data_IF_406797054059
#
_entry.id   IF_406797054059
#
_cell.length_a   1.000
_cell.length_b   1.000
_cell.length_c   1.000
_cell.angle_alpha   90.00
_cell.angle_beta   90.00
_cell.angle_gamma   90.00
#
_symmetry.space_group_name_H-M   'P 1'
#
loop_
_entity.id
_entity.type
_entity.pdbx_description
1 polymer ?
#
# COMPACT_ATOMS: atom_id res chain seq x y z
N UNK A 1 6.94 -6.37 -14.18
CA UNK A 1 6.49 -7.47 -13.52
C UNK A 1 6.79 -7.82 -12.32
N UNK A 2 5.78 -7.27 -11.21
CA UNK A 2 5.56 -7.84 -9.99
C UNK A 2 6.11 -8.98 -9.79
N UNK A 3 6.79 -9.70 -9.06
CA UNK A 3 7.80 -10.69 -9.01
C UNK A 3 6.64 -11.51 -8.23
N UNK A 4 6.96 -13.01 -8.11
CA UNK A 4 6.51 -14.01 -7.44
C UNK A 4 7.36 -13.55 -5.63
N UNK A 5 8.43 -12.67 -6.14
CA UNK A 5 9.24 -12.53 -4.78
C UNK A 5 8.66 -12.09 -3.41
N UNK A 6 7.51 -11.42 -3.83
CA UNK A 6 6.39 -11.08 -2.80
C UNK A 6 5.78 -12.34 -2.11
N UNK A 7 5.84 -13.65 -3.10
CA UNK A 7 4.75 -14.59 -2.10
C UNK A 7 5.49 -15.42 -1.29
N UNK A 8 7.10 -15.40 -1.53
CA UNK A 8 8.18 -16.30 -0.80
C UNK A 8 9.27 -15.83 -0.16
N UNK A 9 9.35 -15.19 1.21
CA UNK A 9 9.70 -14.78 1.39
C UNK A 9 10.61 -14.63 2.34
N UNK A 10 10.91 -16.33 2.66
CA UNK A 10 11.97 -17.27 2.83
C UNK A 10 12.43 -18.14 2.15
N UNK A 11 11.86 -17.92 1.07
CA UNK A 11 12.62 -19.25 0.39
C UNK A 11 13.84 -18.50 -0.41
N UNK A 12 15.23 -19.34 -0.10
CA UNK A 12 16.65 -19.27 -0.30
C UNK A 12 16.68 -19.44 -2.18
N UNK A 13 15.52 -19.64 -2.48
CA UNK A 13 15.95 -20.16 -3.63
C UNK A 13 14.69 -20.18 -4.68
N UNK A 14 14.28 -19.76 -5.57
CA UNK A 14 13.07 -20.27 -6.48
C UNK A 14 13.25 -20.04 -8.27
N UNK A 15 12.38 -20.34 -8.82
CA UNK A 15 12.92 -20.45 -10.24
C UNK A 15 11.19 -20.46 -10.55
N UNK A 16 10.99 -19.67 -11.49
CA UNK A 16 9.73 -19.07 -12.03
C UNK A 16 9.59 -19.12 -14.28
N UNK A 17 8.87 -19.91 -14.69
CA UNK A 17 9.38 -19.95 -16.17
C UNK A 17 7.45 -19.93 -16.45
N UNK A 18 7.66 -19.66 -17.45
CA UNK A 18 6.30 -18.92 -18.29
C UNK A 18 6.62 -18.80 -19.93
N UNK A 19 5.20 -19.31 -20.52
CA UNK A 19 4.79 -18.55 -21.87
C UNK A 19 4.11 -18.00 -22.38
N UNK A 20 4.43 -16.84 -23.02
CA UNK A 20 3.24 -15.71 -23.15
C UNK A 20 3.13 -16.18 -24.30
N UNK A 21 1.73 -16.65 -25.02
CA UNK A 21 0.93 -17.08 -25.96
C UNK A 21 0.09 -16.31 -26.66
N UNK A 22 -0.68 -15.89 -27.57
CA UNK A 22 -1.49 -15.85 -28.04
C UNK A 22 -2.54 -16.66 -28.19
N UNK A 23 -3.81 -16.07 -27.97
CA UNK A 23 -5.42 -17.01 -27.79
C UNK A 23 -6.20 -16.40 -28.60
N UNK A 24 -7.52 -17.23 -28.61
CA UNK A 24 -8.92 -16.70 -29.27
C UNK A 24 -9.65 -16.21 -28.53
N UNK A 25 -8.93 -15.65 -26.95
CA UNK A 25 -9.89 -14.93 -26.04
C UNK A 25 -9.15 -13.44 -26.01
N UNK A 26 -9.99 -12.81 -25.39
CA UNK A 26 -9.69 -11.16 -24.84
C UNK A 26 -8.60 -11.55 -24.74
N UNK A 27 -7.16 -10.32 -24.85
CA UNK A 27 -6.33 -10.23 -24.28
C UNK A 27 -6.26 -9.91 -22.84
N UNK A 28 -5.32 -10.79 -22.11
CA UNK A 28 -5.12 -10.41 -20.77
C UNK A 28 -4.49 -9.21 -20.13
N UNK A 29 -4.88 -8.22 -19.49
CA UNK A 29 -4.00 -6.67 -19.24
C UNK A 29 -4.20 -6.11 -17.35
N UNK A 30 -3.14 -5.30 -17.27
CA UNK A 30 -3.34 -4.87 -16.09
C UNK A 30 -4.86 -4.82 -15.04
N UNK A 31 -4.87 -5.38 -13.98
CA UNK A 31 -6.06 -5.91 -13.32
C UNK A 31 -5.54 -5.33 -12.01
N UNK A 32 -6.66 -4.81 -11.09
CA UNK A 32 -6.03 -4.77 -9.44
C UNK A 32 -5.35 -5.74 -9.17
N UNK A 33 -4.00 -5.68 -8.30
CA UNK A 33 -3.45 -6.59 -8.16
C UNK A 33 -2.21 -7.09 -8.89
N UNK A 34 -2.08 -6.41 -10.39
CA UNK A 34 -1.21 -6.36 -11.79
C UNK A 34 -0.35 -7.44 -11.71
N UNK A 35 -0.70 -8.91 -11.86
CA UNK A 35 -0.25 -9.84 -11.95
C UNK A 35 0.24 -11.16 -10.40
N UNK A 36 0.36 -10.14 -9.40
CA UNK A 36 0.37 -10.81 -8.56
C UNK A 36 -0.71 -11.52 -7.77
N UNK A 37 -1.74 -11.16 -8.34
CA UNK A 37 -3.05 -12.14 -7.67
C UNK A 37 -2.93 -13.78 -8.43
N UNK A 38 -2.39 -13.86 -10.03
CA UNK A 38 -2.12 -14.81 -10.53
C UNK A 38 -0.71 -15.83 -10.04
N UNK A 39 0.27 -14.83 -9.65
CA UNK A 39 1.14 -15.52 -8.82
C UNK A 39 0.91 -15.84 -7.35
N UNK A 40 0.50 -15.32 -6.92
CA UNK A 40 -0.12 -15.77 -5.66
C UNK A 40 -0.96 -17.17 -5.28
N UNK A 41 -2.05 -16.89 -6.32
CA UNK A 41 -3.06 -17.81 -6.75
C UNK A 41 -2.32 -19.24 -6.81
N UNK A 42 -1.10 -19.16 -7.66
CA UNK A 42 -0.35 -20.43 -8.28
C UNK A 42 0.64 -20.38 -7.11
N UNK A 43 1.45 -20.31 -5.92
CA UNK A 43 1.95 -20.16 -5.06
C UNK A 43 0.90 -20.84 -3.91
N UNK A 44 0.24 -20.50 -3.29
CA UNK A 44 -0.70 -20.54 -2.55
C UNK A 44 -1.67 -22.03 -2.67
N UNK A 45 -1.46 -22.41 -3.89
CA UNK A 45 -2.42 -23.35 -4.28
C UNK A 45 -1.34 -25.07 -4.41
N UNK A 46 0.04 -24.44 -4.67
CA UNK A 46 1.31 -25.72 -4.85
C UNK A 46 1.54 -26.05 -2.76
N UNK A 47 1.23 -24.92 -2.45
CA UNK A 47 1.78 -24.73 -0.77
C UNK A 47 0.51 -25.34 0.05
N UNK A 48 -1.03 -25.90 -0.66
CA UNK A 48 -2.08 -26.28 0.05
C UNK A 48 -1.44 -27.45 -0.72
N UNK A 49 -1.25 -28.19 -2.08
CA UNK A 49 -1.11 -29.85 -2.49
C UNK A 49 0.16 -29.88 -1.57
N UNK A 50 1.08 -29.29 -1.22
CA UNK A 50 1.96 -29.43 -0.60
C UNK A 50 1.94 -30.18 1.33
N UNK A 51 0.98 -28.91 1.50
CA UNK A 51 0.69 -29.74 2.98
C UNK A 51 -0.38 -30.51 2.56
N UNK A 52 -1.33 -30.99 1.77
CA UNK A 52 -1.97 -32.22 1.98
C UNK A 52 -0.87 -33.47 1.45
N UNK A 53 0.01 -33.56 0.63
CA UNK A 53 0.87 -34.73 0.37
C UNK A 53 1.86 -35.26 2.03
N UNK A 54 1.96 -33.84 2.86
CA UNK A 54 2.88 -33.79 3.89
C UNK A 54 1.96 -34.62 5.28
N UNK A 55 0.50 -34.74 4.79
CA UNK A 55 -0.66 -34.77 5.59
C UNK A 55 -0.29 -34.16 7.15
N UNK A 56 -0.08 -32.70 6.72
CA UNK A 56 0.08 -31.42 7.40
C UNK A 56 -1.14 -30.15 6.94
N UNK A 57 -1.33 -29.72 8.44
CA UNK A 57 -2.60 -28.48 8.47
C UNK A 57 -2.35 -27.59 7.16
N UNK A 58 -3.31 -27.07 6.23
CA UNK A 58 -2.39 -25.81 5.56
C UNK A 58 -1.92 -24.67 6.62
N UNK A 59 -2.53 -24.33 7.29
CA UNK A 59 -2.40 -23.01 8.40
C UNK A 59 -0.59 -23.46 9.21
N UNK A 60 -0.85 -24.64 9.58
CA UNK A 60 0.41 -25.19 10.43
C UNK A 60 1.77 -24.76 9.29
N UNK A 61 1.67 -24.92 8.06
CA UNK A 61 2.65 -25.01 7.02
C UNK A 61 3.23 -23.31 6.68
N UNK A 62 1.98 -22.84 7.01
CA UNK A 62 2.15 -21.22 6.33
C UNK A 62 2.64 -20.34 7.34
N UNK A 63 2.39 -20.64 9.28
CA UNK A 63 2.96 -20.40 10.46
C UNK A 63 4.49 -21.42 10.23
N UNK A 64 4.98 -22.05 9.95
CA UNK A 64 5.78 -22.19 9.61
C UNK A 64 7.28 -21.79 9.01
N UNK A 65 6.25 -20.96 7.67
CA UNK A 65 7.11 -19.83 6.45
C UNK A 65 6.44 -18.98 6.12
N UNK A 66 5.77 -18.06 7.20
CA UNK A 66 5.52 -17.06 7.00
C UNK A 66 7.13 -16.10 7.60
N UNK A 67 6.59 -14.91 7.28
CA UNK A 67 7.90 -13.76 8.21
C UNK A 67 7.45 -13.42 9.26
N UNK A 68 7.95 -13.08 10.15
CA UNK A 68 8.10 -12.38 11.16
C UNK A 68 8.11 -10.86 11.77
N UNK A 69 8.20 -9.87 12.38
CA UNK A 69 8.13 -8.97 12.27
C UNK A 69 9.76 -8.78 12.85
N UNK A 70 10.91 -8.08 12.00
CA UNK A 70 12.66 -8.17 12.24
C UNK A 70 13.12 -9.31 12.00
N UNK A 71 12.64 -10.11 11.07
CA UNK A 71 13.23 -11.18 10.58
C UNK A 71 13.53 -10.92 8.79
N UNK A 72 14.70 -11.25 8.40
CA UNK A 72 15.41 -11.06 7.34
C UNK A 72 13.93 -11.20 5.68
N UNK A 73 14.42 -10.24 4.97
CA UNK A 73 13.37 -10.70 3.81
C UNK A 73 14.08 -11.08 2.51
N UNK A 74 14.43 -12.49 2.39
CA UNK A 74 15.58 -12.95 1.56
C UNK A 74 15.22 -12.21 -0.14
N UNK A 75 13.67 -12.08 -0.01
CA UNK A 75 13.49 -11.99 -1.66
C UNK A 75 13.76 -10.59 -1.81
N UNK A 76 14.32 -9.71 -0.77
CA UNK A 76 14.55 -8.24 -1.56
C UNK A 76 15.93 -7.98 -1.10
N UNK A 77 16.71 -8.21 -0.72
CA UNK A 77 18.33 -8.40 -0.96
C UNK A 77 18.93 -8.75 0.85
N UNK A 78 19.74 -8.46 1.06
CA UNK A 78 20.88 -9.00 2.36
C UNK A 78 20.25 -7.53 3.66
N UNK A 79 19.27 -6.48 2.78
CA UNK A 79 19.30 -5.33 3.63
C UNK A 79 17.78 -4.94 4.20
N UNK A 80 16.86 -5.79 3.76
CA UNK A 80 15.57 -5.63 4.08
C UNK A 80 15.18 -6.31 5.00
N UNK A 81 14.54 -5.94 6.08
CA UNK A 81 13.75 -6.51 7.65
C UNK A 81 12.00 -6.26 7.33
N UNK A 82 11.69 -6.89 8.06
CA UNK A 82 9.99 -6.86 8.32
C UNK A 82 9.97 -5.97 9.00
N UNK A 83 9.94 -5.00 9.19
CA UNK A 83 9.98 -3.95 9.97
C UNK A 83 8.55 -4.04 10.51
N UNK A 84 7.65 -3.91 9.90
CA UNK A 84 6.63 -3.76 10.36
C UNK A 84 5.23 -5.31 9.69
N UNK A 85 5.21 -6.28 10.80
CA UNK A 85 4.51 -7.56 10.05
C UNK A 85 4.06 -7.82 11.23
N UNK A 86 2.90 -8.38 10.89
CA UNK A 86 1.57 -8.67 12.02
C UNK A 86 1.06 -10.01 11.43
N UNK A 87 1.70 -10.70 10.17
CA UNK A 87 0.87 -11.71 9.73
C UNK A 87 0.43 -12.59 10.41
N UNK A 88 1.34 -13.15 11.60
CA UNK A 88 1.17 -13.96 12.82
C UNK A 88 -0.14 -13.99 13.57
N UNK A 89 -0.77 -12.67 13.73
CA UNK A 89 -1.03 -12.29 14.39
C UNK A 89 -3.07 -12.10 13.32
N UNK A 90 -2.66 -12.20 12.28
CA UNK A 90 -3.83 -12.14 11.09
C UNK A 90 -4.13 -13.79 11.30
N UNK A 91 -3.20 -14.68 10.52
CA UNK A 91 -3.40 -16.03 10.94
C UNK A 91 -3.89 -16.44 12.08
N UNK A 92 -3.85 -15.85 13.47
CA UNK A 92 -4.43 -16.39 14.33
C UNK A 92 -6.04 -15.75 14.56
N UNK A 93 -6.12 -14.72 14.12
CA UNK A 93 -7.35 -14.19 14.49
C UNK A 93 -8.35 -14.78 12.87
N UNK A 94 -7.57 -15.14 12.21
CA UNK A 94 -8.84 -16.18 10.80
C UNK A 94 -8.57 -17.10 11.57
N UNK A 95 -8.12 -17.95 12.40
CA UNK A 95 -8.30 -19.10 12.52
C UNK A 95 -9.80 -19.23 13.60
N UNK A 96 -9.61 -18.13 14.45
CA UNK A 96 -10.59 -18.00 15.57
C UNK A 96 -11.77 -17.83 14.97
N UNK A 97 -11.72 -16.86 14.08
CA UNK A 97 -12.92 -16.12 13.19
C UNK A 97 -14.15 -16.97 12.38
N UNK A 98 -12.92 -17.88 11.59
CA UNK A 98 -13.25 -18.77 11.39
C UNK A 98 -13.91 -20.46 12.05
N UNK A 99 -13.22 -20.42 12.85
CA UNK A 99 -13.45 -21.88 13.98
C UNK A 99 -12.87 -22.66 13.43
N UNK A 100 -11.33 -22.83 12.98
CA UNK A 100 -11.11 -23.43 11.90
C UNK A 100 -10.72 -24.96 12.69
N UNK A 101 -10.50 -24.98 13.83
CA UNK A 101 -10.16 -26.34 14.28
C UNK A 101 -11.60 -27.50 14.05
N UNK A 102 -12.73 -26.41 14.16
CA UNK A 102 -13.62 -27.59 14.11
C UNK A 102 -14.10 -27.50 12.75
N UNK A 103 -13.61 -27.03 11.85
CA UNK A 103 -14.41 -27.00 10.63
C UNK A 103 -13.18 -27.57 9.15
N UNK A 104 -12.11 -27.68 9.64
CA UNK A 104 -10.99 -28.08 8.93
C UNK A 104 -10.95 -29.76 8.48
N UNK A 105 -10.92 -30.82 7.85
CA UNK A 105 -10.82 -29.78 6.36
C UNK A 105 -12.48 -29.42 5.68
N UNK A 106 -13.22 -30.31 5.95
CA UNK A 106 -14.48 -30.06 5.40
C UNK A 106 -15.55 -30.69 6.59
N UNK A 107 -16.69 -30.29 6.58
CA UNK A 107 -17.98 -31.18 7.42
C UNK A 107 -19.08 -31.44 6.41
N UNK A 108 -19.82 -32.66 6.21
CA UNK A 108 -20.78 -32.67 5.85
C UNK A 108 -21.80 -32.06 6.52
N UNK A 109 -23.06 -31.64 5.97
CA UNK A 109 -23.88 -30.99 6.15
C UNK A 109 -25.28 -31.79 6.01
N UNK A 110 -25.17 -32.60 5.44
CA UNK A 110 -26.12 -33.26 5.00
C UNK A 110 -27.05 -33.11 3.61
N UNK A 111 -28.07 -34.00 3.13
CA UNK A 111 -28.53 -33.40 2.03
C UNK A 111 -27.35 -33.13 0.83
N UNK A 112 -26.26 -34.32 0.16
CA UNK A 112 -25.22 -33.99 -0.46
C UNK A 112 -24.59 -32.67 -0.14
N UNK A 113 -24.76 -31.78 0.98
CA UNK A 113 -23.92 -30.20 1.05
C UNK A 113 -22.89 -30.49 1.53
N UNK A 114 -21.32 -30.02 1.75
CA UNK A 114 -20.46 -30.39 1.94
C UNK A 114 -20.02 -28.70 2.02
N UNK A 115 -19.56 -28.63 3.40
CA UNK A 115 -18.55 -27.20 3.55
C UNK A 115 -17.19 -27.57 3.34
N UNK A 116 -16.67 -27.10 2.70
CA UNK A 116 -15.11 -27.06 2.64
C UNK A 116 -14.79 -25.74 3.47
N UNK A 117 -13.68 -24.95 4.53
CA UNK A 117 -12.91 -24.29 4.46
C UNK A 117 -11.40 -24.25 3.76
N UNK A 118 -10.51 -23.22 4.05
CA UNK A 118 -9.72 -23.24 3.06
C UNK A 118 -8.88 -21.84 3.44
N UNK A 119 -7.58 -22.00 3.38
CA UNK A 119 -6.64 -20.45 3.83
C UNK A 119 -5.59 -20.41 2.62
N UNK A 120 -5.08 -18.90 2.90
CA UNK A 120 -4.69 -18.63 1.56
C UNK A 120 -3.84 -17.45 2.89
N UNK A 121 -2.65 -16.99 2.46
CA UNK A 121 -1.53 -15.80 2.46
C UNK A 121 -1.19 -15.40 1.16
N UNK A 122 -1.18 -13.85 1.11
CA UNK A 122 -0.99 -12.71 0.52
C UNK A 122 0.51 -11.70 0.82
N UNK A 123 0.74 -11.41 0.33
CA UNK A 123 1.96 -10.03 0.40
C UNK A 123 1.95 -9.39 -0.34
N UNK A 124 2.03 -7.90 -0.98
CA UNK A 124 2.07 -7.23 -2.15
C UNK A 124 2.81 -6.14 -1.81
N UNK A 125 3.97 -5.83 -2.34
CA UNK A 125 5.09 -4.72 -2.27
C UNK A 125 4.10 -3.52 -2.96
N UNK A 126 4.57 -2.10 -2.07
CA UNK A 126 3.94 -1.08 -2.71
C UNK A 126 4.76 0.02 -3.23
N UNK A 127 4.62 0.46 -3.83
CA UNK A 127 5.29 1.06 -5.00
C UNK A 127 6.41 0.17 -5.68
N UNK A 128 7.23 0.99 -6.63
CA UNK A 128 8.63 0.12 -7.40
C UNK A 128 9.35 1.32 -7.23
N UNK A 129 10.86 0.98 -6.58
CA UNK A 129 11.84 1.79 -6.44
C UNK A 129 12.20 2.09 -7.48
N UNK A 130 12.74 3.35 -7.37
CA UNK A 130 13.12 4.30 -8.93
C UNK A 130 12.67 4.10 -9.94
N UNK A 131 10.95 3.67 -10.02
CA UNK A 131 10.40 4.20 -11.10
C UNK A 131 9.27 4.74 -10.72
N UNK A 132 8.32 4.76 -9.63
CA UNK A 132 7.29 5.39 -9.28
C UNK A 132 7.65 7.30 -8.64
N UNK A 133 6.83 7.59 -8.99
CA UNK A 133 7.08 9.39 -8.92
C UNK A 133 5.67 9.82 -8.48
N UNK A 134 5.57 10.39 -7.86
CA UNK A 134 4.66 11.31 -6.91
C UNK A 134 4.78 12.86 -7.05
N UNK A 135 3.58 13.34 -7.56
CA UNK A 135 4.11 15.10 -7.82
C UNK A 135 2.07 15.63 -7.13
N UNK A 136 2.66 16.53 -6.34
CA UNK A 136 1.96 17.17 -5.43
C UNK A 136 2.32 18.69 -5.49
N UNK A 137 1.48 19.92 -5.61
CA UNK A 137 1.53 21.39 -4.96
C UNK A 137 0.44 21.98 -4.54
N UNK A 138 1.23 22.55 -3.44
CA UNK A 138 0.56 23.16 -1.79
C UNK A 138 -0.11 24.23 -2.12
N UNK A 139 -0.68 25.43 -2.52
CA UNK A 139 -1.01 26.72 -2.49
C UNK A 139 -1.83 27.01 -1.53
N UNK A 140 -1.14 28.26 -0.71
CA UNK A 140 -2.44 29.50 0.90
C UNK A 140 -2.78 30.35 -0.84
N UNK A 141 -4.64 30.17 -0.55
CA UNK A 141 -5.50 31.24 -1.17
C UNK A 141 -5.55 32.36 -0.39
N UNK A 142 -6.01 33.52 -1.03
CA UNK A 142 -6.56 34.05 -0.54
C UNK A 142 -7.54 34.61 0.43
N UNK A 143 -8.34 33.93 0.92
CA UNK A 143 -9.49 33.51 1.54
C UNK A 143 -8.70 32.58 3.22
N UNK A 144 -7.67 32.39 3.27
CA UNK A 144 -7.05 31.28 4.29
C UNK A 144 -6.57 29.81 3.34
N UNK A 145 -7.89 29.27 2.94
CA UNK A 145 -8.06 28.40 2.26
C UNK A 145 -7.14 27.79 1.52
N UNK A 146 -6.60 26.23 1.40
CA UNK A 146 -5.43 25.75 0.42
C UNK A 146 -5.94 25.00 -0.42
N UNK A 147 -5.02 24.98 -1.61
CA UNK A 147 -5.34 24.36 -2.79
C UNK A 147 -4.73 23.34 -2.80
N UNK A 148 -4.79 22.01 -3.12
CA UNK A 148 -4.15 20.69 -3.00
C UNK A 148 -3.76 20.25 -4.61
N UNK A 149 -2.78 20.94 -5.29
CA UNK A 149 -2.72 20.05 -6.79
C UNK A 149 -2.03 18.80 -6.64
N UNK A 150 -2.58 18.07 -7.34
CA UNK A 150 -2.39 16.46 -7.59
C UNK A 150 -2.20 15.98 -8.90
N UNK A 151 -0.98 15.27 -9.11
CA UNK A 151 -0.53 15.07 -10.36
C UNK A 151 -1.28 13.22 -10.47
N UNK A 152 -2.20 12.56 -9.32
CA UNK A 152 -2.44 11.31 -9.44
C UNK A 152 -3.79 11.16 -9.69
N UNK A 153 -4.72 10.40 -9.92
CA UNK A 153 -6.52 10.33 -10.35
C UNK A 153 -6.90 9.37 -9.31
N UNK A 154 -8.05 9.95 -8.88
CA UNK A 154 -9.02 9.16 -8.34
C UNK A 154 -10.06 8.34 -9.02
N UNK A 155 -9.25 6.87 -9.33
CA UNK A 155 -10.02 6.15 -9.48
C UNK A 155 -11.18 5.13 -8.95
N UNK A 156 -11.66 5.47 -7.71
CA UNK A 156 -12.44 5.03 -6.45
C UNK A 156 -11.51 4.43 -5.85
N UNK A 157 -10.36 4.77 -5.60
CA UNK A 157 -9.33 4.72 -4.24
C UNK A 157 -9.19 5.65 -3.19
N UNK A 158 -9.94 6.49 -3.55
CA UNK A 158 -10.28 7.72 -2.38
C UNK A 158 -8.89 8.40 -2.29
N UNK A 159 -8.31 8.21 -3.10
CA UNK A 159 -6.88 8.73 -3.11
C UNK A 159 -6.96 10.68 -2.77
N UNK A 160 -7.97 11.06 -3.28
CA UNK A 160 -8.29 12.46 -3.08
C UNK A 160 -8.48 13.17 -1.36
N UNK A 161 -9.35 12.06 -1.07
CA UNK A 161 -9.90 12.05 0.54
C UNK A 161 -8.38 11.87 1.39
N UNK A 162 -7.81 10.67 1.19
CA UNK A 162 -6.45 10.19 1.69
C UNK A 162 -5.72 11.30 1.80
N UNK A 163 -4.99 11.56 0.40
CA UNK A 163 -3.89 12.59 0.27
C UNK A 163 -4.48 14.07 0.98
N UNK A 164 -5.77 15.15 1.04
CA UNK A 164 -6.40 15.73 1.36
C UNK A 164 -6.04 15.64 3.18
N UNK A 165 -6.08 14.74 3.60
CA UNK A 165 -6.24 14.30 5.17
C UNK A 165 -4.58 14.49 5.48
N UNK A 166 -3.72 13.86 4.56
CA UNK A 166 -2.03 14.15 4.76
C UNK A 166 -2.04 15.75 5.10
N UNK A 167 -2.65 16.35 4.27
CA UNK A 167 -2.63 17.79 3.84
C UNK A 167 -2.71 18.39 5.02
N UNK A 168 -4.34 18.32 5.90
CA UNK A 168 -4.78 18.73 6.37
C UNK A 168 -4.11 18.44 7.96
N UNK A 169 -3.38 17.53 7.98
CA UNK A 169 -2.57 16.97 9.34
C UNK A 169 -1.69 18.09 9.27
N UNK A 170 -0.61 17.95 8.07
CA UNK A 170 0.58 18.49 7.90
C UNK A 170 0.52 19.89 7.95
N UNK A 171 -0.55 20.63 7.32
CA UNK A 171 -0.73 21.87 7.75
C UNK A 171 -1.83 22.53 8.82
N UNK A 172 -1.51 21.36 9.95
CA UNK A 172 -2.02 21.38 11.23
C UNK A 172 -3.80 22.20 11.02
N UNK A 173 -4.30 22.37 9.99
CA UNK A 173 -5.91 22.72 9.89
C UNK A 173 -7.24 21.70 9.33
N UNK A 174 -8.61 22.22 9.41
CA UNK A 174 -10.38 21.39 8.96
C UNK A 174 -9.07 20.56 7.33
N UNK A 175 -9.56 19.54 6.90
CA UNK A 175 -9.97 18.78 6.16
C UNK A 175 -10.71 19.88 4.85
N UNK A 176 -11.61 20.31 5.54
CA UNK A 176 -12.79 21.46 4.78
C UNK A 176 -12.10 22.49 4.45
N UNK A 177 -11.15 22.94 4.87
CA UNK A 177 -10.03 24.03 4.31
C UNK A 177 -8.91 23.73 3.07
N UNK A 178 -9.24 22.37 2.69
CA UNK A 178 -8.27 21.78 1.68
C UNK A 178 -8.49 21.37 0.58
N UNK A 179 -9.33 22.21 -0.52
CA UNK A 179 -9.82 21.92 -2.18
C UNK A 179 -8.40 21.08 -2.74
N UNK A 180 -9.27 19.84 -2.91
CA UNK A 180 -7.74 19.30 -3.73
C UNK A 180 -8.84 19.31 -5.47
N UNK A 181 -7.66 19.55 -6.56
CA UNK A 181 -7.60 19.47 -7.59
C UNK A 181 -6.10 18.99 -7.98
N UNK A 182 -6.94 17.91 -8.84
CA UNK A 182 -6.19 16.77 -9.68
C UNK A 182 -6.36 16.74 -11.49
N UNK A 183 -5.52 15.79 -11.41
CA UNK A 183 -5.73 15.38 -13.26
C UNK A 183 -5.54 16.49 -14.28
N UNK A 184 -5.50 17.77 -14.23
CA UNK A 184 -4.61 17.96 -15.38
C UNK A 184 -3.81 18.51 -15.58
N UNK A 185 -2.92 17.97 -16.90
CA UNK A 185 -1.40 17.29 -17.04
C UNK A 185 -1.04 19.16 -17.32
N UNK A 186 -1.89 19.87 -17.78
CA UNK A 186 -1.64 21.24 -18.17
C UNK A 186 -1.07 22.59 -17.14
N UNK A 187 -1.50 22.18 -15.62
CA UNK A 187 -1.25 22.38 -14.82
C UNK A 187 -0.89 22.25 -13.05
N UNK A 188 -0.71 20.60 -12.97
CA UNK A 188 -0.45 19.80 -12.17
C UNK A 188 1.00 19.23 -12.34
N UNK A 189 2.00 18.50 -10.95
CA UNK A 189 2.85 17.81 -11.55
C UNK A 189 2.37 16.54 -12.16
N UNK A 190 3.60 16.15 -12.62
CA UNK A 190 3.83 14.78 -13.49
C UNK A 190 3.56 13.85 -12.45
N UNK A 191 2.98 12.33 -12.59
CA UNK A 191 2.89 11.42 -11.48
C UNK A 191 2.70 10.27 -12.59
N UNK A 192 3.41 9.47 -11.92
CA UNK A 192 3.74 8.09 -12.55
C UNK A 192 1.95 7.20 -12.67
N UNK A 193 0.93 7.49 -11.64
CA UNK A 193 -0.41 6.95 -12.40
C UNK A 193 -0.28 6.36 -10.80
N UNK A 194 -1.62 5.94 -10.36
CA UNK A 194 -2.43 5.30 -9.51
C UNK A 194 -2.04 3.87 -10.31
N UNK A 195 -1.28 3.13 -9.46
CA UNK A 195 -0.56 1.47 -9.57
C UNK A 195 0.08 1.16 -8.71
N UNK A 196 0.31 -0.13 -8.83
CA UNK A 196 1.26 -0.61 -8.06
C UNK A 196 1.33 -0.62 -6.20
N UNK A 197 0.22 0.16 -5.84
CA UNK A 197 -0.35 0.15 -4.32
C UNK A 197 0.62 1.22 -3.70
N UNK A 198 1.07 2.61 -5.02
CA UNK A 198 2.17 3.67 -4.61
C UNK A 198 1.64 4.73 -3.83
N UNK A 199 0.21 5.18 -4.77
CA UNK A 199 -0.68 6.83 -4.49
C UNK A 199 -0.03 7.01 -2.92
N UNK A 200 -1.29 6.03 -2.11
CA UNK A 200 -0.87 6.98 -0.42
C UNK A 200 0.35 7.12 -0.22
N UNK A 201 1.64 6.08 -0.39
CA UNK A 201 2.95 6.19 -0.32
C UNK A 201 3.66 7.50 -1.00
N UNK A 202 4.17 6.93 -1.82
CA UNK A 202 4.34 7.97 -2.88
C UNK A 202 3.93 9.56 -3.20
N UNK A 203 2.50 9.64 -3.58
CA UNK A 203 2.03 10.90 -3.74
C UNK A 203 2.00 11.49 -2.42
N UNK A 204 1.49 10.73 -1.48
CA UNK A 204 1.68 10.98 -0.14
C UNK A 204 2.81 12.00 0.62
N UNK A 205 4.08 11.23 0.32
CA UNK A 205 5.30 12.08 0.40
C UNK A 205 5.20 13.36 -0.16
N UNK A 206 4.92 13.29 -1.47
CA UNK A 206 5.19 14.72 -2.07
C UNK A 206 4.48 15.72 -2.12
N UNK A 207 3.59 15.16 -1.48
CA UNK A 207 2.15 15.78 -0.63
C UNK A 207 2.57 16.65 1.09
N UNK A 208 3.20 15.62 1.70
CA UNK A 208 3.78 16.13 3.01
C UNK A 208 5.38 17.04 2.51
N UNK A 209 6.14 16.91 1.81
CA UNK A 209 7.31 17.41 1.19
C UNK A 209 6.43 19.36 1.12
N UNK A 210 5.63 19.41 -0.03
CA UNK A 210 4.61 19.94 -0.98
C UNK A 210 4.78 21.11 0.17
N UNK A 211 3.69 20.25 1.67
CA UNK A 211 2.96 21.08 2.58
C UNK A 211 4.71 21.97 3.54
N UNK A 212 5.20 21.37 3.81
CA UNK A 212 6.52 21.67 5.16
C UNK A 212 7.12 22.55 4.37
N UNK A 213 7.14 22.51 2.44
CA UNK A 213 7.81 23.51 1.80
C UNK A 213 7.09 25.34 2.08
N UNK A 214 5.53 25.04 2.07
CA UNK A 214 5.13 26.14 2.35
C UNK A 214 4.70 26.13 3.54
N UNK A 215 4.84 25.77 4.54
CA UNK A 215 5.36 25.71 6.18
C UNK A 215 6.36 26.60 6.33
N UNK A 216 7.27 26.37 5.81
CA UNK A 216 8.46 26.94 5.55
C UNK A 216 8.81 28.57 4.82
N UNK A 217 7.84 28.49 4.21
CA UNK A 217 7.15 29.93 3.58
C UNK A 217 6.35 30.99 4.20
N UNK A 218 5.87 30.10 4.76
CA UNK A 218 4.82 30.75 6.02
C UNK A 218 5.78 31.26 6.84
N UNK A 219 6.33 30.53 7.73
CA UNK A 219 7.08 31.19 9.24
C UNK A 219 8.53 31.95 8.36
N UNK A 220 9.02 32.15 7.37
CA UNK A 220 10.14 32.93 6.49
C UNK A 220 9.08 34.29 6.23
N UNK A 221 8.01 34.15 5.68
CA UNK A 221 7.31 35.47 5.59
C UNK A 221 7.02 35.93 7.18
N UNK A 222 6.83 35.83 8.26
CA UNK A 222 5.78 35.41 9.35
C UNK A 222 7.03 36.37 10.17
N UNK A 223 8.58 35.70 9.89
CA UNK A 223 9.22 36.68 10.53
C UNK A 223 10.24 37.72 10.08
N UNK A 224 9.71 37.95 8.82
CA UNK A 224 10.23 39.22 8.36
C UNK A 224 9.14 40.04 9.50
N UNK A 225 7.87 40.21 9.00
CA UNK A 225 7.00 40.92 9.97
C UNK A 225 6.60 40.97 11.39
N UNK A 226 7.27 39.92 12.04
CA UNK A 226 7.26 39.86 13.41
C UNK A 226 8.58 40.22 13.57
N UNK A 227 9.52 40.81 12.89
CA UNK A 227 10.77 40.92 13.01
C UNK A 227 11.66 39.68 14.13
N UNK A 228 11.92 38.95 13.86
CA UNK A 228 12.26 37.46 14.37
C UNK A 228 12.88 36.98 13.85
N UNK A 229 13.44 35.80 14.81
CA UNK A 229 14.42 34.81 13.50
C UNK A 229 14.03 33.99 13.20
N UNK A 230 13.85 33.61 12.09
CA UNK A 230 12.94 32.85 11.44
C UNK A 230 13.57 31.13 11.99
N UNK A 231 14.03 30.83 12.63
CA UNK A 231 14.21 30.18 13.35
C UNK A 231 13.60 29.64 14.40
N UNK A 232 13.32 30.66 15.45
CA UNK A 232 12.14 31.10 16.51
C UNK A 232 10.61 31.36 16.27
N UNK A 233 10.54 31.39 14.93
CA UNK A 233 9.04 31.36 14.35
C UNK A 233 8.00 30.17 14.22
N UNK A 234 6.73 29.53 14.78
CA UNK A 234 6.29 28.83 14.41
C UNK A 234 4.43 28.82 13.73
N UNK A 235 4.36 28.21 13.03
CA UNK A 235 3.11 28.38 12.26
C UNK A 235 1.87 27.14 13.07
N UNK A 236 0.81 27.25 13.41
CA UNK A 236 0.02 26.15 13.99
C UNK A 236 -1.32 25.90 13.35
N UNK A 237 -0.81 26.60 11.63
CA UNK A 237 -2.22 26.21 11.26
C UNK A 237 -3.34 27.46 10.68
N UNK A 238 -3.13 28.52 11.64
CA UNK A 238 -3.81 29.20 11.97
C UNK A 238 -2.93 30.64 11.83
N UNK A 239 -2.16 30.47 12.70
CA UNK A 239 -1.64 31.87 13.02
C UNK A 239 0.21 31.19 13.27
N UNK A 240 0.42 32.67 12.29
CA UNK A 240 2.55 32.73 13.01
C UNK A 240 2.79 33.30 14.50
N UNK A 241 4.00 32.78 15.20
CA UNK A 241 4.28 33.52 16.17
C UNK A 241 5.36 32.69 16.34
#
# INVERSE_FOLDING_TARGET
>A
TLSLHDALPISEAYRFAYDVVYTNVQAAGAYRGYGATQGIYAVESAVNELAEIMGMDPVKIRELNMPLQGEPLPAYGDCDTAESCTMDQCMERAKEMMNWDEKYPCKDLGNGKVRGVGVAMAMQGSSIAGIDVGGADMKLNEDGSYTLGLGCADMGTGCDTILAQMAADCMETSIDNIVVFGVDTDIYPYDSGSYASATTYTTGMAVVQSCQELRGKICALGAKILQADPEEVNFDGEFVF
#
